data_IF_438901632362
#
_entry.id   IF_438901632362
#
_cell.length_a   1.000
_cell.length_b   1.000
_cell.length_c   1.000
_cell.angle_alpha   90.00
_cell.angle_beta   90.00
_cell.angle_gamma   90.00
#
_symmetry.space_group_name_H-M   'P 1'
#
loop_
_entity.id
_entity.type
_entity.pdbx_description
1 polymer ?
#
# COMPACT_ATOMS: atom_id res chain seq x y z
N UNK A 1 7.26 42.59 6.02
CA UNK A 1 7.47 41.81 4.91
C UNK A 1 8.07 40.31 5.17
N UNK A 2 6.60 39.40 4.92
CA UNK A 2 6.59 38.04 5.02
C UNK A 2 7.39 37.15 3.98
N UNK A 3 8.83 37.12 4.11
CA UNK A 3 9.52 35.82 3.28
C UNK A 3 9.36 34.74 3.98
N UNK A 4 9.08 33.94 2.58
CA UNK A 4 8.49 32.82 2.59
C UNK A 4 9.10 31.76 3.10
N UNK A 5 8.66 31.14 4.17
CA UNK A 5 9.16 29.88 4.38
C UNK A 5 8.35 28.85 3.50
N UNK A 6 8.94 28.37 2.61
CA UNK A 6 8.13 27.72 1.74
C UNK A 6 8.70 26.17 2.52
N UNK A 7 7.26 25.72 3.17
CA UNK A 7 7.18 24.68 3.79
C UNK A 7 7.93 23.81 2.08
N UNK A 8 9.27 23.00 2.38
CA UNK A 8 9.27 22.20 1.57
C UNK A 8 8.80 20.97 1.90
N UNK A 9 7.06 20.64 1.56
CA UNK A 9 6.63 19.59 1.59
C UNK A 9 7.13 18.43 1.45
N UNK A 10 7.77 17.96 2.71
CA UNK A 10 8.99 16.72 2.45
C UNK A 10 8.21 15.51 1.58
N UNK A 11 8.53 15.50 0.16
CA UNK A 11 8.05 14.48 -0.45
C UNK A 11 7.77 13.33 0.42
N UNK A 12 6.91 13.01 0.96
CA UNK A 12 6.49 11.55 2.38
C UNK A 12 6.94 10.53 1.07
N UNK A 13 8.26 9.27 1.76
CA UNK A 13 8.24 8.46 1.21
C UNK A 13 6.83 7.94 0.71
N UNK A 14 6.77 7.48 -0.66
CA UNK A 14 5.17 7.22 -1.14
C UNK A 14 5.03 5.49 0.15
N UNK A 15 4.10 5.31 0.62
CA UNK A 15 4.11 4.19 1.44
C UNK A 15 3.81 3.28 1.03
N UNK A 16 4.73 2.51 0.52
CA UNK A 16 4.82 0.94 -0.08
C UNK A 16 3.94 0.01 -0.08
N UNK A 17 2.90 0.35 1.86
CA UNK A 17 2.08 -0.18 1.71
C UNK A 17 0.41 0.04 1.04
N UNK A 18 0.68 1.66 0.97
CA UNK A 18 -0.69 2.06 0.29
C UNK A 18 -0.25 1.72 -1.23
N UNK A 19 0.98 1.87 -1.88
CA UNK A 19 1.15 1.36 -3.22
C UNK A 19 1.10 0.44 -3.73
N UNK A 20 1.52 -0.89 -2.85
CA UNK A 20 0.77 -2.23 -2.77
C UNK A 20 -0.66 -2.49 -3.02
N UNK A 21 -1.14 -1.92 -1.81
CA UNK A 21 -2.91 -2.08 -2.03
C UNK A 21 -3.53 -1.45 -3.27
N UNK A 22 -2.91 -0.58 -3.49
CA UNK A 22 -3.79 0.32 -4.61
C UNK A 22 -3.48 -0.72 -6.07
N UNK A 23 -2.50 -1.40 -6.41
CA UNK A 23 -1.84 -2.07 -7.13
C UNK A 23 -3.37 -3.38 -7.57
N UNK A 24 -3.12 -3.96 -6.25
CA UNK A 24 -4.00 -5.10 -6.09
C UNK A 24 -5.23 -4.82 -5.95
N UNK A 25 -5.96 -3.51 -5.19
CA UNK A 25 -7.05 -3.36 -6.35
C UNK A 25 -7.74 -2.73 -6.93
N UNK A 26 -6.64 -2.02 -7.83
CA UNK A 26 -7.14 -2.12 -9.17
C UNK A 26 -7.32 -3.24 -9.70
N UNK A 27 -6.14 -4.10 -10.08
CA UNK A 27 -6.69 -5.54 -10.58
C UNK A 27 -7.87 -6.28 -9.75
N UNK A 28 -8.09 -6.12 -8.72
CA UNK A 28 -8.75 -6.71 -8.38
C UNK A 28 -10.22 -6.77 -8.97
N UNK A 29 -10.08 -5.01 -9.01
CA UNK A 29 -11.43 -4.26 -9.52
C UNK A 29 -11.55 -4.93 -11.06
N UNK A 30 -10.58 -4.70 -11.68
CA UNK A 30 -10.67 -5.10 -12.82
C UNK A 30 -10.73 -6.18 -13.75
N UNK A 31 -10.39 -7.39 -13.09
CA UNK A 31 -10.61 -9.03 -13.13
C UNK A 31 -11.76 -9.95 -12.39
N UNK A 32 -12.42 -10.14 -13.52
CA UNK A 32 -13.36 -10.94 -13.69
C UNK A 32 -13.52 -12.18 -12.75
N UNK A 33 -12.25 -12.89 -12.68
CA UNK A 33 -12.03 -13.75 -11.62
C UNK A 33 -12.11 -13.27 -10.24
N UNK A 34 -10.88 -12.30 -9.58
CA UNK A 34 -11.01 -11.82 -8.26
C UNK A 34 -11.91 -11.28 -7.80
N UNK A 35 -12.87 -10.45 -8.77
CA UNK A 35 -14.29 -9.63 -8.53
C UNK A 35 -14.99 -10.54 -7.56
N UNK A 36 -15.10 -11.99 -8.19
CA UNK A 36 -16.47 -12.84 -7.60
C UNK A 36 -15.36 -13.58 -6.52
N UNK A 37 -14.62 -13.60 -5.82
CA UNK A 37 -13.84 -13.82 -5.00
C UNK A 37 -13.99 -13.29 -3.52
N UNK A 38 -14.11 -13.70 -2.71
CA UNK A 38 -14.31 -14.19 -1.25
C UNK A 38 -13.19 -13.18 -0.67
N UNK A 39 -11.99 -13.85 -0.95
CA UNK A 39 -10.36 -14.22 -0.50
C UNK A 39 -9.82 -13.79 -1.17
N UNK A 40 -8.81 -12.74 -1.29
CA UNK A 40 -8.11 -12.52 -2.01
C UNK A 40 -6.85 -13.08 -2.91
N UNK A 41 -7.05 -14.12 -1.86
CA UNK A 41 -5.84 -15.47 -1.77
C UNK A 41 -6.89 -16.59 -2.72
N UNK A 42 -7.92 -16.47 -3.00
CA UNK A 42 -8.39 -17.38 -4.12
C UNK A 42 -8.37 -16.88 -5.21
N UNK A 43 -8.18 -15.60 -5.16
CA UNK A 43 -7.87 -14.71 -6.57
C UNK A 43 -7.44 -15.48 -7.72
N UNK A 44 -6.97 -14.69 -8.92
CA UNK A 44 -6.20 -15.66 -10.03
C UNK A 44 -4.81 -15.06 -9.24
N UNK A 45 -3.44 -15.75 -10.03
CA UNK A 45 -2.23 -15.62 -9.95
C UNK A 45 -1.60 -14.74 -9.29
N UNK A 46 -1.83 -13.41 -10.56
CA UNK A 46 -1.37 -12.21 -10.69
C UNK A 46 -2.08 -11.40 -9.31
N UNK A 47 -3.72 -11.62 -9.09
CA UNK A 47 -3.83 -11.05 -7.71
C UNK A 47 -3.73 -12.10 -6.57
N UNK A 48 -3.16 -13.10 -6.10
CA UNK A 48 -2.42 -13.55 -5.30
C UNK A 48 -1.39 -13.38 -5.21
N UNK A 49 -0.73 -13.22 -6.32
CA UNK A 49 1.25 -12.27 -6.32
C UNK A 49 0.71 -10.83 -5.56
N UNK A 50 -0.08 -9.83 -6.70
CA UNK A 50 -0.50 -8.56 -5.57
C UNK A 50 -0.77 -8.38 -4.95
N UNK A 51 -1.75 -9.05 -3.53
CA UNK A 51 -2.10 -9.74 -2.43
C UNK A 51 -0.60 -10.09 -1.84
N UNK A 52 0.05 -10.91 -1.96
CA UNK A 52 1.82 -11.43 -1.21
C UNK A 52 1.85 -10.47 -1.25
N UNK A 53 2.39 -9.47 -2.16
CA UNK A 53 3.37 -7.79 -1.91
C UNK A 53 3.02 -7.02 -1.00
N UNK A 54 1.47 -6.79 -1.17
CA UNK A 54 0.74 -6.13 0.06
C UNK A 54 1.39 -6.80 1.34
N UNK A 55 1.00 -8.01 1.50
CA UNK A 55 1.67 -8.66 3.19
C UNK A 55 2.84 -7.88 3.41
N UNK A 56 3.67 -8.26 2.67
CA UNK A 56 5.16 -7.88 2.78
C UNK A 56 5.47 -6.96 3.10
N UNK A 57 4.81 -5.84 2.11
CA UNK A 57 5.43 -4.44 2.45
C UNK A 57 4.77 -3.94 3.83
N UNK A 58 3.60 -4.68 4.56
CA UNK A 58 2.93 -4.56 6.20
C UNK A 58 3.69 -4.94 6.99
N UNK A 59 4.27 -6.05 6.29
CA UNK A 59 5.41 -6.65 7.57
C UNK A 59 6.50 -6.23 7.78
N UNK A 60 7.14 -5.39 6.54
CA UNK A 60 8.31 -4.56 6.36
C UNK A 60 8.28 -3.20 7.11
N UNK A 61 7.00 -2.81 7.53
CA UNK A 61 6.83 -1.78 8.45
C UNK A 61 7.46 -1.69 9.96
N UNK A 62 8.81 -1.00 10.30
CA UNK A 62 8.54 -1.57 11.43
C UNK A 62 7.91 -0.27 12.20
N UNK A 63 7.23 -0.79 13.01
CA UNK A 63 6.19 -0.03 14.06
C UNK A 63 6.72 1.06 14.55
N UNK A 64 5.80 2.34 14.51
CA UNK A 64 6.97 3.63 15.05
C UNK A 64 7.00 3.44 16.63
N UNK A 65 8.02 3.02 17.06
CA UNK A 65 8.59 2.76 18.30
C UNK A 65 8.04 4.38 18.79
N UNK A 66 7.13 4.10 19.65
CA UNK A 66 6.54 4.86 20.94
C UNK A 66 7.97 5.06 21.74
N UNK A 67 8.71 6.19 21.16
CA UNK A 67 9.97 6.49 22.26
C UNK A 67 9.18 6.57 23.58
N UNK A 68 9.30 5.87 24.52
CA UNK A 68 8.90 6.24 26.14
C UNK A 68 9.85 6.93 26.61
N UNK A 69 9.62 8.12 27.12
CA UNK A 69 10.57 9.27 28.14
C UNK A 69 9.94 9.19 29.20
#
# INVERSE_FOLDING_TARGET
MSDGRADTAALKPEDPTLLAYRLWFEHARKCDHCKRMSKASDGCDDGRALWGTYRLACIGRPEPKKESS
#
